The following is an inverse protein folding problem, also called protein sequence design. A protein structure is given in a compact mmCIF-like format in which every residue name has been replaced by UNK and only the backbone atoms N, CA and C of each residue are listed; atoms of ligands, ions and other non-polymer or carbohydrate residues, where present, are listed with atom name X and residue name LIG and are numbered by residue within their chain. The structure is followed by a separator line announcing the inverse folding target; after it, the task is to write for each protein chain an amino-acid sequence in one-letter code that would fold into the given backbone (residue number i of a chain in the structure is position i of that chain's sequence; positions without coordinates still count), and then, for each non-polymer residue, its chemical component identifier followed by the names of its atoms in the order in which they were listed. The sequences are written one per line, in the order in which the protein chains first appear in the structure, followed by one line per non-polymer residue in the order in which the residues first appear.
data_IF_694622331496
#
_entry.id   IF_694622331496
#
_cell.length_a   1.000
_cell.length_b   1.000
_cell.length_c   1.000
_cell.angle_alpha   90.00
_cell.angle_beta   90.00
_cell.angle_gamma   90.00
#
_symmetry.space_group_name_H-M   'P 1'
#
loop_
_entity.id
_entity.type
_entity.pdbx_description
1 polymer ?
#
# COMPACT_ATOMS: atom_id res chain seq x y z
N UNK A 1 -25.99 40.71 30.67
CA UNK A 1 -25.32 39.31 31.22
C UNK A 1 -26.10 38.69 30.25
N UNK A 2 -27.47 38.43 30.05
CA UNK A 2 -28.29 37.82 29.13
C UNK A 2 -27.97 38.21 27.90
N UNK A 3 -27.38 38.69 27.36
CA UNK A 3 -27.32 38.94 25.45
C UNK A 3 -25.85 37.79 25.45
N UNK A 4 -24.81 38.36 26.38
CA UNK A 4 -23.99 37.64 26.22
C UNK A 4 -24.04 35.90 26.16
N UNK A 5 -25.06 35.57 27.14
CA UNK A 5 -25.50 34.00 27.34
C UNK A 5 -26.33 33.73 26.13
N UNK A 6 -27.14 34.32 25.43
CA UNK A 6 -27.71 34.09 23.98
C UNK A 6 -27.34 34.04 23.35
N UNK A 7 -25.75 34.52 23.15
CA UNK A 7 -24.66 34.66 21.81
C UNK A 7 -24.11 33.85 22.01
N UNK A 8 -23.95 32.97 23.18
CA UNK A 8 -22.90 32.32 23.50
C UNK A 8 -23.69 30.68 23.41
N UNK A 9 -24.77 30.75 23.11
CA UNK A 9 -26.13 29.09 23.19
C UNK A 9 -26.32 29.86 21.59
N UNK A 10 -26.62 30.18 21.01
CA UNK A 10 -26.34 30.50 19.78
C UNK A 10 -24.94 30.05 18.90
N UNK A 11 -24.10 30.52 19.41
CA UNK A 11 -22.77 30.35 18.82
C UNK A 11 -22.62 27.95 18.97
N UNK A 12 -22.94 27.85 20.06
CA UNK A 12 -22.96 26.54 20.71
C UNK A 12 -23.57 25.55 20.01
N UNK A 13 -24.94 25.99 19.72
CA UNK A 13 -25.78 25.44 18.85
C UNK A 13 -25.66 25.39 17.26
N UNK A 14 -25.14 26.25 16.76
CA UNK A 14 -24.43 26.38 15.68
C UNK A 14 -23.26 25.39 15.25
N UNK A 15 -22.15 25.39 16.41
CA UNK A 15 -21.00 24.05 16.28
C UNK A 15 -21.32 23.17 16.50
N UNK A 16 -22.50 23.01 17.55
CA UNK A 16 -23.28 21.64 17.44
C UNK A 16 -23.94 20.66 16.02
N UNK A 17 -24.39 21.92 15.40
CA UNK A 17 -25.43 21.38 14.12
C UNK A 17 -24.70 20.90 13.52
N UNK A 18 -23.14 22.18 12.92
CA UNK A 18 -21.86 21.80 12.21
C UNK A 18 -21.10 20.54 12.68
N UNK A 19 -21.07 19.90 14.04
CA UNK A 19 -20.43 18.97 14.35
C UNK A 19 -21.13 17.64 14.07
N UNK A 20 -22.43 17.38 13.94
CA UNK A 20 -23.57 16.51 14.01
C UNK A 20 -24.02 16.36 12.36
N UNK A 21 -23.94 17.64 12.01
CA UNK A 21 -24.00 17.42 10.21
C UNK A 21 -22.81 16.99 9.50
N UNK A 22 -21.62 17.40 10.07
CA UNK A 22 -20.61 16.69 9.22
C UNK A 22 -20.51 15.20 9.54
N UNK A 23 -20.76 14.44 11.06
CA UNK A 23 -20.47 13.00 11.83
C UNK A 23 -21.24 12.57 10.94
N UNK A 24 -22.40 12.93 10.52
CA UNK A 24 -23.32 12.32 9.59
C UNK A 24 -23.32 11.89 8.53
N UNK A 25 -22.44 13.01 7.49
CA UNK A 25 -22.01 12.65 6.45
C UNK A 25 -20.81 12.01 6.12
N UNK A 26 -20.28 11.88 7.44
CA UNK A 26 -19.00 11.01 7.36
C UNK A 26 -19.79 9.17 7.71
N UNK A 27 -20.27 9.00 8.40
CA UNK A 27 -21.32 7.85 8.93
C UNK A 27 -22.00 7.23 7.39
N UNK A 28 -22.82 8.78 6.74
CA UNK A 28 -23.08 8.30 5.21
C UNK A 28 -22.09 7.39 4.41
N UNK A 29 -20.97 8.48 4.10
CA UNK A 29 -20.19 8.00 3.23
C UNK A 29 -19.27 6.45 3.56
N UNK A 30 -19.04 6.67 5.20
CA UNK A 30 -18.47 5.47 5.19
C UNK A 30 -19.22 3.86 5.20
N UNK A 31 -20.82 4.10 5.46
CA UNK A 31 -22.06 3.15 5.03
C UNK A 31 -21.83 2.66 3.92
N UNK A 32 -21.81 4.01 2.85
CA UNK A 32 -21.79 3.89 1.28
C UNK A 32 -20.70 3.13 0.66
N UNK A 33 -19.77 3.18 1.76
CA UNK A 33 -18.11 2.56 1.51
C UNK A 33 -18.02 1.11 1.56
N UNK A 34 -18.74 1.01 2.55
CA UNK A 34 -19.15 -0.85 3.42
C UNK A 34 -18.22 -1.54 2.53
N UNK A 35 -18.77 -1.60 0.85
CA UNK A 35 -18.63 -2.85 0.14
C UNK A 35 -17.61 -2.59 -1.04
N UNK A 36 -16.38 -1.27 -0.84
CA UNK A 36 -15.50 -0.98 -1.85
C UNK A 36 -14.33 -2.05 -1.68
N UNK A 37 -14.18 -2.70 -1.41
CA UNK A 37 -13.27 -4.37 -1.27
C UNK A 37 -13.90 -5.28 -1.60
N UNK A 38 -15.35 -5.05 -2.07
CA UNK A 38 -15.87 -6.43 -2.76
C UNK A 38 -15.65 -5.69 -4.57
N UNK A 39 -15.27 -4.87 -5.11
CA UNK A 39 -15.58 -4.67 -6.26
C UNK A 39 -13.81 -5.15 -6.93
N UNK A 40 -13.51 -6.48 -6.40
CA UNK A 40 -13.13 -7.88 -7.40
C UNK A 40 -13.26 -7.85 -9.03
N UNK A 41 -13.27 -6.60 -9.56
CA UNK A 41 -13.68 -6.79 -11.18
C UNK A 41 -12.10 -7.29 -11.08
N UNK A 42 -12.38 -8.77 -11.65
CA UNK A 42 -11.37 -9.82 -11.92
C UNK A 42 -11.23 -9.54 -13.36
N UNK A 43 -9.83 -8.93 -13.28
CA UNK A 43 -9.07 -9.23 -14.68
C UNK A 43 -8.91 -10.56 -14.96
N UNK A 44 -9.52 -10.97 -15.57
CA UNK A 44 -9.85 -12.74 -15.97
C UNK A 44 -8.33 -12.27 -16.56
N UNK A 45 -7.98 -11.95 -17.53
CA UNK A 45 -6.71 -12.03 -18.69
C UNK A 45 -6.19 -10.66 -18.92
N UNK A 46 -4.98 -10.97 -18.77
CA UNK A 46 -3.95 -9.75 -19.16
C UNK A 46 -3.61 -9.57 -21.06
N UNK A 47 -3.33 -8.66 -21.33
CA UNK A 47 -2.69 -8.33 -22.92
C UNK A 47 -1.23 -8.77 -22.61
N UNK A 48 -0.74 -9.91 -23.52
CA UNK A 48 0.95 -9.94 -23.67
C UNK A 48 0.61 -8.76 -25.23
N UNK A 49 1.88 -7.59 -24.72
CA UNK A 49 1.96 -7.16 -26.21
C UNK A 49 2.90 -7.22 -27.16
N UNK A 50 3.46 -8.47 -27.31
CA UNK A 50 4.36 -9.37 -28.01
C UNK A 50 3.37 -10.33 -28.90
N UNK A 51 2.48 -11.21 -28.45
CA UNK A 51 1.86 -11.73 -29.20
C UNK A 51 0.37 -11.70 -29.09
N UNK A 52 0.05 -10.53 -28.54
CA UNK A 52 -1.58 -10.13 -28.41
C UNK A 52 -2.48 -11.32 -28.10
N UNK A 53 -1.76 -12.35 -27.25
CA UNK A 53 -2.73 -13.46 -26.90
C UNK A 53 -3.20 -13.18 -25.50
N UNK A 54 -4.38 -13.09 -24.55
CA UNK A 54 -5.04 -13.18 -23.53
C UNK A 54 -3.96 -14.45 -22.88
N UNK A 55 -3.28 -13.95 -21.74
CA UNK A 55 -2.52 -14.68 -20.50
C UNK A 55 -3.72 -14.47 -19.30
N UNK A 56 -3.97 -15.87 -18.96
CA UNK A 56 -4.60 -15.70 -17.33
C UNK A 56 -4.17 -14.45 -16.42
N UNK A 57 -5.19 -13.75 -15.63
CA UNK A 57 -4.36 -12.89 -14.69
C UNK A 57 -4.45 -13.99 -13.33
N UNK A 58 -3.37 -14.41 -12.89
CA UNK A 58 -3.09 -14.79 -11.63
C UNK A 58 -4.15 -13.98 -10.63
N UNK A 59 -4.06 -14.90 -9.52
CA UNK A 59 -4.95 -14.11 -7.97
C UNK A 59 -3.79 -14.54 -7.14
N UNK A 60 -3.84 -13.81 -5.60
CA UNK A 60 -2.94 -14.05 -4.44
C UNK A 60 -3.45 -15.14 -3.76
N UNK A 61 -4.72 -16.16 -4.33
CA UNK A 61 -4.96 -17.46 -3.53
C UNK A 61 -4.28 -18.34 -3.71
N UNK A 62 -3.70 -17.84 -5.31
CA UNK A 62 -3.13 -19.42 -6.05
C UNK A 62 -2.01 -19.33 -5.32
N UNK A 63 -1.41 -20.96 -5.37
CA UNK A 63 0.32 -21.06 -5.20
C UNK A 63 1.13 -20.05 -5.87
N UNK A 64 2.06 -19.52 -5.00
CA UNK A 64 3.38 -18.65 -5.66
C UNK A 64 3.94 -19.41 -6.39
N UNK A 65 4.44 -19.07 -7.92
CA UNK A 65 5.14 -18.91 -8.91
C UNK A 65 6.18 -18.23 -8.83
N UNK A 66 6.72 -17.47 -8.22
CA UNK A 66 7.89 -16.27 -7.92
C UNK A 66 8.47 -15.91 -6.80
N UNK A 67 9.36 -15.75 -6.69
CA UNK A 67 9.84 -15.77 -5.23
C UNK A 67 9.59 -13.97 -4.75
N UNK A 68 9.50 -13.14 -5.91
CA UNK A 68 9.61 -11.66 -5.50
C UNK A 68 8.26 -11.03 -6.51
N UNK A 69 7.33 -10.40 -6.21
CA UNK A 69 6.91 -9.69 -7.00
C UNK A 69 7.33 -8.22 -6.65
N UNK A 70 7.02 -7.06 -7.64
CA UNK A 70 7.28 -5.86 -7.68
C UNK A 70 5.91 -5.41 -8.19
N UNK A 71 5.39 -4.88 -7.53
CA UNK A 71 4.10 -3.69 -7.40
C UNK A 71 4.33 -2.45 -8.05
N UNK A 72 4.15 -1.69 -8.81
CA UNK A 72 4.57 -0.30 -9.31
C UNK A 72 3.40 0.10 -9.36
N UNK A 73 2.68 1.16 -8.32
CA UNK A 73 1.73 1.93 -9.30
C UNK A 73 1.84 2.79 -9.74
N UNK A 74 1.38 3.29 -11.29
CA UNK A 74 1.33 4.66 -11.77
C UNK A 74 0.70 4.92 -12.51
N UNK A 75 0.21 6.57 -12.34
CA UNK A 75 -0.81 7.47 -12.65
C UNK A 75 -0.12 8.68 -13.14
N UNK A 76 0.20 9.22 -14.15
CA UNK A 76 0.71 10.24 -15.21
C UNK A 76 2.24 9.88 -14.93
N UNK A 77 2.55 9.43 -15.26
CA UNK A 77 4.07 8.31 -14.65
C UNK A 77 5.43 9.43 -16.24
N UNK A 78 4.74 9.03 -17.26
CA UNK A 78 5.45 9.00 -18.38
C UNK A 78 6.99 9.46 -18.36
N UNK A 79 6.96 9.97 -17.53
CA UNK A 79 9.02 11.36 -17.38
C UNK A 79 9.37 10.23 -16.64
N UNK A 80 9.00 9.70 -15.64
CA UNK A 80 9.50 8.78 -14.45
C UNK A 80 9.76 7.42 -14.17
N UNK A 81 8.64 6.76 -14.90
CA UNK A 81 8.74 5.32 -14.69
C UNK A 81 9.36 4.93 -15.22
N UNK A 82 10.44 5.55 -16.91
CA UNK A 82 11.17 4.87 -17.39
C UNK A 82 12.49 4.45 -16.86
N UNK A 83 12.98 5.72 -15.80
CA UNK A 83 14.52 5.68 -15.13
C UNK A 83 14.24 4.55 -14.35
N UNK A 84 12.57 4.91 -13.52
CA UNK A 84 12.36 4.16 -12.44
C UNK A 84 12.35 2.21 -12.68
N UNK A 85 12.34 1.95 -13.81
CA UNK A 85 11.69 0.36 -14.19
C UNK A 85 13.00 -0.10 -14.88
N UNK A 86 13.92 1.09 -15.89
CA UNK A 86 15.35 0.30 -15.65
C UNK A 86 16.53 0.02 -14.72
N UNK A 87 16.53 0.98 -13.63
CA UNK A 87 16.96 0.80 -12.53
C UNK A 87 16.45 -0.94 -11.50
N UNK A 88 15.35 -0.90 -11.90
CA UNK A 88 14.52 -1.94 -11.30
C UNK A 88 15.13 -2.84 -11.58
N UNK A 89 15.25 -2.96 -13.05
CA UNK A 89 15.28 -4.57 -14.11
C UNK A 89 16.80 -4.70 -14.14
N UNK A 90 17.61 -3.97 -13.95
CA UNK A 90 18.56 -4.15 -13.92
C UNK A 90 19.37 -4.74 -12.74
N UNK A 91 18.96 -4.17 -11.34
CA UNK A 91 19.19 -4.73 -9.94
C UNK A 91 18.26 -6.03 -10.14
N UNK A 92 17.77 -6.46 -10.52
CA UNK A 92 16.72 -7.63 -10.45
C UNK A 92 17.26 -8.84 -11.02
N UNK A 93 17.56 -8.40 -12.60
CA UNK A 93 18.47 -9.28 -13.50
C UNK A 93 19.49 -9.26 -12.84
N UNK A 94 20.04 -8.65 -12.48
CA UNK A 94 21.76 -8.88 -11.56
C UNK A 94 21.79 -9.70 -10.38
N UNK A 95 20.51 -9.90 -9.60
CA UNK A 95 20.44 -10.85 -8.57
C UNK A 95 20.35 -11.72 -9.12
N UNK A 96 19.12 -12.41 -10.13
CA UNK A 96 18.96 -13.41 -10.64
C UNK A 96 19.81 -14.20 -11.33
N UNK A 97 20.53 -13.28 -11.59
CA UNK A 97 22.31 -13.95 -12.42
C UNK A 97 22.91 -14.44 -11.32
N UNK A 98 23.36 -13.96 -10.28
CA UNK A 98 23.74 -14.36 -8.95
C UNK A 98 23.26 -15.05 -8.16
N UNK A 99 22.01 -15.52 -8.58
CA UNK A 99 20.74 -16.45 -7.09
C UNK A 99 19.88 -17.29 -8.58
N UNK A 100 20.03 -18.67 -8.60
CA UNK A 100 19.20 -19.21 -10.06
C UNK A 100 18.11 -19.73 -8.83
N UNK A 101 17.94 -19.15 -7.91
CA UNK A 101 16.65 -19.71 -7.15
C UNK A 101 15.43 -18.61 -7.04
N UNK A 102 16.44 -16.98 -6.80
CA UNK A 102 15.59 -16.08 -7.27
C UNK A 102 14.75 -15.53 -8.63
N UNK A 103 13.50 -15.75 -8.68
CA UNK A 103 12.55 -15.52 -9.42
C UNK A 103 11.78 -14.56 -9.23
N UNK A 104 11.27 -13.40 -10.21
CA UNK A 104 11.05 -12.33 -9.66
C UNK A 104 9.86 -11.71 -11.09
N UNK A 105 9.21 -10.62 -10.91
CA UNK A 105 7.92 -10.32 -11.74
C UNK A 105 7.81 -8.91 -11.06
N UNK A 106 7.65 -7.93 -12.19
CA UNK A 106 7.22 -6.49 -11.62
C UNK A 106 5.84 -6.56 -12.45
N UNK A 107 4.64 -5.96 -11.50
CA UNK A 107 3.60 -5.56 -12.01
C UNK A 107 3.06 -4.21 -11.79
N UNK A 108 2.91 -3.90 -13.04
CA UNK A 108 3.09 -2.16 -13.56
C UNK A 108 1.23 -1.91 -13.44
N UNK A 109 0.95 -0.79 -12.45
CA UNK A 109 -0.33 -0.56 -12.14
C UNK A 109 -0.85 0.40 -12.93
N UNK A 110 -1.45 0.70 -14.07
CA UNK A 110 -2.09 1.53 -14.66
C UNK A 110 -3.16 2.46 -14.07
N UNK A 111 -2.82 3.19 -13.57
CA UNK A 111 -4.35 4.14 -12.40
C UNK A 111 -4.89 5.39 -13.13
N UNK A 112 -5.33 4.73 -14.55
CA UNK A 112 -5.96 5.33 -15.37
C UNK A 112 -5.32 6.58 -15.95
N UNK A 113 -3.90 6.99 -16.36
CA UNK A 113 -2.93 7.82 -16.49
C UNK A 113 -4.09 8.07 -18.06
N UNK A 114 -3.85 9.66 -18.16
CA UNK A 114 -3.89 10.35 -19.85
C UNK A 114 -2.82 10.41 -20.50
N UNK A 115 -1.77 10.22 -20.34
CA UNK A 115 -0.56 10.69 -20.68
C UNK A 115 0.27 9.43 -21.23
N UNK A 116 1.18 9.52 -21.90
CA UNK A 116 2.13 8.33 -22.58
C UNK A 116 2.18 6.99 -21.53
N UNK A 117 1.71 6.93 -20.02
CA UNK A 117 2.19 6.01 -19.01
C UNK A 117 1.83 4.60 -20.06
N UNK A 118 0.57 4.61 -20.36
CA UNK A 118 0.41 3.07 -20.75
C UNK A 118 1.03 2.50 -22.02
N UNK A 119 2.08 3.47 -22.40
CA UNK A 119 2.61 3.28 -23.53
C UNK A 119 3.75 2.87 -23.71
N UNK A 120 4.72 3.33 -22.08
CA UNK A 120 6.27 3.20 -21.61
C UNK A 120 5.83 2.37 -20.83
N UNK A 121 5.13 1.75 -20.26
CA UNK A 121 4.41 0.50 -19.70
C UNK A 121 4.30 -1.01 -20.38
N UNK A 122 4.34 -0.62 -21.74
CA UNK A 122 3.62 -1.97 -22.73
C UNK A 122 5.13 -2.29 -23.26
N UNK A 123 5.63 -1.09 -23.52
CA UNK A 123 7.14 -1.28 -24.38
C UNK A 123 8.26 -1.61 -23.34
N UNK A 124 8.02 -1.85 -22.09
CA UNK A 124 8.63 -2.58 -20.89
C UNK A 124 8.12 -3.80 -21.01
N UNK A 125 7.30 -4.15 -21.59
CA UNK A 125 6.59 -5.89 -21.39
C UNK A 125 7.33 -6.09 -22.91
N UNK A 126 7.48 -5.31 -23.59
CA UNK A 126 8.01 -5.61 -25.15
C UNK A 126 9.52 -6.01 -24.92
N UNK A 127 10.22 -4.82 -24.39
CA UNK A 127 11.71 -4.99 -23.83
C UNK A 127 12.11 -6.42 -23.31
N UNK A 128 11.03 -6.62 -22.20
CA UNK A 128 11.25 -7.66 -21.67
C UNK A 128 10.64 -8.92 -21.74
N UNK A 129 9.94 -10.21 -20.99
CA UNK A 129 8.78 -11.11 -21.25
C UNK A 129 7.69 -10.69 -19.84
N UNK A 130 6.46 -10.88 -20.74
CA UNK A 130 5.11 -11.51 -20.11
C UNK A 130 5.35 -12.29 -18.57
N UNK A 131 6.52 -12.82 -18.52
CA UNK A 131 6.57 -13.29 -17.27
C UNK A 131 7.62 -12.68 -16.29
N UNK A 132 8.29 -11.48 -16.74
CA UNK A 132 8.91 -10.97 -16.21
C UNK A 132 8.28 -9.19 -15.63
N UNK A 133 7.61 -9.09 -16.59
CA UNK A 133 7.03 -7.50 -16.81
C UNK A 133 5.52 -7.74 -16.75
N UNK A 134 4.66 -7.35 -16.07
CA UNK A 134 2.86 -7.26 -16.31
C UNK A 134 2.22 -6.24 -16.14
N UNK A 135 1.71 -5.91 -16.89
CA UNK A 135 0.54 -4.02 -16.61
C UNK A 135 -0.74 -4.48 -16.84
N UNK A 136 -1.22 -3.90 -15.38
CA UNK A 136 -2.66 -3.91 -15.44
C UNK A 136 -3.07 -2.67 -15.48
N UNK A 137 -3.99 -2.70 -16.21
CA UNK A 137 -4.51 -1.35 -16.81
C UNK A 137 -6.11 -0.75 -16.13
N UNK A 138 -6.75 0.10 -15.54
CA UNK A 138 -7.69 -0.04 -14.46
C UNK A 138 -8.64 0.85 -14.95
N UNK A 139 -8.20 1.37 -16.53
CA UNK A 139 -9.60 2.46 -16.63
C UNK A 139 -9.49 3.73 -16.69
N UNK A 140 -9.46 3.93 -15.43
CA UNK A 140 -9.86 5.31 -14.89
C UNK A 140 -8.95 5.37 -13.12
N UNK A 141 -8.70 6.53 -13.21
CA UNK A 141 -8.63 6.77 -11.90
C UNK A 141 -9.14 6.18 -10.70
N UNK A 142 -8.61 5.34 -10.12
CA UNK A 142 -9.19 4.78 -8.56
C UNK A 142 -8.77 5.20 -7.25
N UNK A 143 -7.14 5.47 -7.49
CA UNK A 143 -6.32 5.75 -6.87
C UNK A 143 -5.32 4.65 -6.29
N UNK A 144 -3.91 5.46 -5.84
CA UNK A 144 -2.76 4.97 -5.52
C UNK A 144 -3.16 3.70 -4.82
N UNK A 145 -4.17 3.68 -3.79
CA UNK A 145 -4.60 2.60 -2.94
C UNK A 145 -4.98 1.39 -3.73
N UNK A 146 -6.05 1.79 -4.38
CA UNK A 146 -6.68 0.86 -5.39
C UNK A 146 -5.57 -0.22 -6.54
N UNK A 147 -4.71 1.20 -6.72
CA UNK A 147 -3.88 0.30 -7.73
C UNK A 147 -2.77 -0.28 -7.03
N UNK A 148 -2.49 -0.35 -5.88
CA UNK A 148 -2.11 -0.87 -5.15
C UNK A 148 -2.12 -2.60 -4.89
N UNK A 149 -3.81 -2.11 -4.22
CA UNK A 149 -4.41 -3.27 -3.91
C UNK A 149 -4.69 -4.18 -5.13
N UNK A 150 -5.01 -3.68 -5.88
CA UNK A 150 -5.32 -4.53 -7.71
C UNK A 150 -3.69 -5.63 -7.92
N UNK A 151 -2.85 -4.70 -7.88
CA UNK A 151 -1.29 -5.13 -8.22
C UNK A 151 -1.23 -6.45 -6.86
N UNK A 152 -1.52 -5.97 -5.59
CA UNK A 152 -1.09 -7.48 -4.89
C UNK A 152 -2.04 -8.25 -4.96
N UNK A 153 -3.44 -7.79 -5.21
CA UNK A 153 -4.28 -9.18 -5.49
C UNK A 153 -4.18 -10.23 -6.72
N UNK A 154 -3.52 -9.76 -7.93
CA UNK A 154 -3.23 -10.27 -9.28
C UNK A 154 -1.68 -10.67 -9.34
N UNK A 155 -0.68 -10.77 -8.22
CA UNK A 155 0.67 -10.92 -7.76
C UNK A 155 0.94 -12.66 -7.56
N UNK A 156 2.40 -13.12 -8.21
CA UNK A 156 2.59 -14.43 -7.90
C UNK A 156 3.94 -14.64 -6.99
N UNK A 157 4.10 -13.45 -6.44
CA UNK A 157 5.65 -13.47 -5.51
C UNK A 157 5.04 -14.28 -4.15
N UNK A 158 6.27 -15.10 -3.46
CA UNK A 158 6.00 -15.43 -2.44
C UNK A 158 6.22 -13.93 -1.37
N UNK A 159 6.83 -13.70 -1.71
CA UNK A 159 7.18 -12.35 -1.34
C UNK A 159 6.21 -10.74 -2.17
N UNK A 160 5.77 -9.41 -1.85
CA UNK A 160 5.20 -8.78 -2.54
C UNK A 160 5.65 -7.56 -2.05
N UNK A 161 6.20 -6.35 -2.55
CA UNK A 161 6.93 -5.52 -2.66
C UNK A 161 6.14 -4.71 -3.40
N UNK A 162 5.70 -3.17 -2.68
CA UNK A 162 5.48 -2.11 -3.43
C UNK A 162 6.50 -1.30 -3.07
N UNK A 163 6.49 -0.61 -4.44
CA UNK A 163 7.53 0.70 -5.13
C UNK A 163 6.98 1.22 -5.49
N UNK A 164 7.42 2.94 -5.51
CA UNK A 164 6.78 3.85 -6.22
C UNK A 164 7.01 4.57 -7.55
N UNK A 165 6.58 4.69 -8.34
CA UNK A 165 7.04 4.37 -9.77
C UNK A 165 8.05 5.62 -10.18
N UNK A 166 8.20 6.59 -9.11
CA UNK A 166 9.19 7.99 -9.20
C UNK A 166 10.62 7.69 -9.04
N UNK A 167 10.78 6.18 -8.70
CA UNK A 167 12.52 5.75 -8.26
C UNK A 167 13.23 6.54 -6.84
N UNK A 168 12.02 7.47 -6.09
CA UNK A 168 12.64 8.43 -5.00
C UNK A 168 12.93 6.91 -3.97
N UNK A 169 12.31 6.00 -3.66
CA UNK A 169 13.20 5.21 -2.87
C UNK A 169 14.08 4.38 -3.93
N UNK A 170 15.32 3.70 -3.30
CA UNK A 170 16.21 3.03 -3.77
C UNK A 170 16.05 1.48 -3.88
N UNK A 171 15.69 0.58 -5.03
CA UNK A 171 15.77 -0.64 -5.07
C UNK A 171 16.46 -1.74 -4.40
N UNK A 172 17.60 -1.00 -4.31
CA UNK A 172 18.48 -1.73 -3.69
C UNK A 172 18.55 -1.82 -2.03
N UNK A 173 17.43 -1.22 -1.44
CA UNK A 173 17.29 -1.45 -0.13
C UNK A 173 16.19 -2.58 0.08
N UNK A 174 16.02 -3.44 -1.25
CA UNK A 174 15.56 -4.67 -0.87
C UNK A 174 15.79 -5.94 0.14
N UNK A 175 16.87 -5.99 -0.05
CA UNK A 175 17.43 -7.10 0.46
C UNK A 175 17.31 -6.51 2.08
N UNK A 176 17.45 -5.21 2.12
CA UNK A 176 17.33 -4.80 4.25
C UNK A 176 15.82 -5.31 4.45
N UNK A 177 14.89 -5.25 3.30
CA UNK A 177 13.37 -5.32 4.26
C UNK A 177 13.02 -6.95 4.03
N UNK A 178 14.03 -7.76 3.26
CA UNK A 178 13.82 -9.30 2.82
C UNK A 178 14.38 -9.92 4.34
N UNK A 179 15.57 -9.48 4.77
CA UNK A 179 16.42 -9.47 5.85
C UNK A 179 15.22 -10.03 6.76
N UNK A 180 14.79 -8.46 6.92
CA UNK A 180 13.94 -8.43 8.65
C UNK A 180 12.83 -9.37 8.42
N UNK A 181 12.54 -9.38 6.91
CA UNK A 181 10.83 -10.38 7.06
C UNK A 181 11.30 -12.06 7.57
N UNK A 182 12.60 -12.49 6.46
CA UNK A 182 12.52 -13.52 7.02
C UNK A 182 13.46 -13.96 8.48
N UNK A 183 13.98 -12.73 9.18
CA UNK A 183 14.24 -12.99 10.38
C UNK A 183 12.73 -13.41 11.51
N UNK A 184 11.95 -12.66 11.40
CA UNK A 184 10.51 -12.08 11.79
C UNK A 184 9.73 -13.75 11.85
N UNK A 185 9.83 -13.86 10.21
CA UNK A 185 8.85 -14.82 9.91
C UNK A 185 9.81 -16.43 10.75
N UNK A 186 10.87 -16.63 10.52
CA UNK A 186 11.47 -17.44 10.96
C UNK A 186 10.98 -17.65 12.49
N UNK A 187 11.46 -16.54 13.20
CA UNK A 187 10.76 -16.46 14.66
C UNK A 187 9.30 -16.97 15.25
N UNK A 188 8.30 -16.07 14.14
CA UNK A 188 7.24 -16.45 14.08
C UNK A 188 6.89 -17.86 13.81
N UNK A 189 7.75 -19.00 12.85
CA UNK A 189 7.51 -20.20 12.98
C UNK A 189 7.79 -21.21 13.62
N UNK A 190 9.05 -20.55 14.36
CA UNK A 190 9.52 -21.46 15.66
C UNK A 190 8.57 -21.61 16.67
N UNK A 191 7.69 -20.14 17.08
CA UNK A 191 6.81 -20.50 18.20
C UNK A 191 5.77 -21.18 17.85
N UNK A 192 5.33 -21.19 16.65
CA UNK A 192 4.09 -21.64 16.22
C UNK A 192 3.91 -23.27 16.34
N UNK A 193 5.06 -23.72 15.92
CA UNK A 193 5.71 -24.60 15.36
C UNK A 193 7.17 -25.21 16.09
N UNK A 194 7.12 -25.69 17.14
CA UNK A 194 8.43 -26.02 18.24
C UNK A 194 8.64 -27.33 17.73
N UNK A 195 8.23 -28.40 17.45
CA UNK A 195 8.20 -29.85 17.08
C UNK A 195 8.38 -30.03 15.76
N UNK A 196 8.67 -28.79 15.17
CA UNK A 196 8.68 -28.69 12.97
C UNK A 196 10.03 -29.17 12.43
N UNK A 197 10.61 -29.79 11.89
CA UNK A 197 12.01 -29.39 10.92
C UNK A 197 12.01 -27.89 10.46
N UNK A 198 13.01 -27.61 10.23
CA UNK A 198 13.34 -26.29 9.38
C UNK A 198 12.83 -26.46 8.21
N UNK A 199 12.94 -27.79 7.33
CA UNK A 199 12.75 -27.60 6.21
C UNK A 199 11.58 -28.10 5.52
N UNK A 200 10.59 -27.40 6.57
CA UNK A 200 9.09 -27.18 6.05
C UNK A 200 8.67 -25.98 6.36
N UNK A 201 9.72 -24.65 6.49
CA UNK A 201 9.46 -23.90 6.42
C UNK A 201 9.13 -23.00 4.85
N UNK A 202 8.05 -22.27 4.91
CA UNK A 202 7.85 -21.71 3.87
C UNK A 202 7.63 -20.36 4.19
N UNK A 203 8.27 -18.81 3.75
CA UNK A 203 8.28 -17.67 4.17
C UNK A 203 6.61 -17.00 3.35
N UNK A 204 6.06 -17.48 2.09
CA UNK A 204 5.29 -17.38 1.40
C UNK A 204 3.61 -17.68 2.65
N UNK A 205 4.15 -18.82 3.28
CA UNK A 205 3.26 -19.22 4.52
C UNK A 205 2.50 -18.55 5.97
N UNK A 206 3.68 -17.78 6.29
CA UNK A 206 4.12 -16.52 7.51
C UNK A 206 3.67 -15.73 7.04
N UNK A 207 3.11 -14.75 8.26
CA UNK A 207 2.49 -13.59 7.93
C UNK A 207 2.96 -12.92 8.51
N UNK A 208 3.66 -11.83 8.24
CA UNK A 208 4.70 -11.04 8.25
C UNK A 208 4.82 -9.20 7.17
N UNK A 209 4.85 -8.51 7.66
CA UNK A 209 5.13 -7.40 7.02
C UNK A 209 6.01 -6.04 7.38
N UNK A 210 6.64 -5.61 6.31
CA UNK A 210 8.14 -4.83 6.98
C UNK A 210 7.77 -3.42 5.99
N UNK A 211 8.06 -2.49 6.37
CA UNK A 211 7.64 -1.03 6.25
C UNK A 211 8.97 -0.43 5.85
N UNK A 212 9.45 0.18 4.86
CA UNK A 212 10.84 1.13 4.63
C UNK A 212 10.21 2.57 5.27
N UNK A 213 11.20 3.10 6.00
CA UNK A 213 11.03 4.58 6.39
C UNK A 213 12.00 5.53 6.51
N UNK A 214 11.54 6.70 6.37
CA UNK A 214 11.99 8.17 5.97
C UNK A 214 12.52 8.69 6.77
N UNK A 215 11.93 8.51 8.13
CA UNK A 215 12.26 8.80 9.84
C UNK A 215 13.38 9.73 9.60
N UNK A 216 14.38 8.96 9.57
CA UNK A 216 16.10 9.10 9.58
C UNK A 216 15.92 10.91 8.54
N UNK A 217 15.71 10.88 7.84
CA UNK A 217 15.76 12.49 6.58
C UNK A 217 14.80 12.78 7.54
N UNK A 218 13.98 13.18 8.30
CA UNK A 218 12.50 14.10 8.47
C UNK A 218 13.39 14.30 9.76
N UNK A 219 14.36 13.91 10.74
CA UNK A 219 15.01 14.63 11.58
C UNK A 219 16.19 15.62 11.28
N UNK A 220 16.71 15.54 9.54
CA UNK A 220 17.67 16.39 8.78
C UNK A 220 16.67 17.18 8.95
N UNK A 221 15.73 16.86 8.08
CA UNK A 221 14.75 17.82 7.82
C UNK A 221 14.19 19.18 8.61
N UNK A 222 13.85 18.53 9.44
CA UNK A 222 13.03 19.30 11.01
C UNK A 222 13.83 20.70 11.50
N UNK A 223 15.19 20.73 11.17
CA UNK A 223 16.24 21.33 11.47
C UNK A 223 16.32 22.60 10.80
N UNK A 224 15.50 22.25 9.19
CA UNK A 224 15.47 23.62 8.36
C UNK A 224 14.15 24.47 7.69
N UNK A 225 13.22 23.25 7.80
CA UNK A 225 11.92 24.07 7.59
C UNK A 225 11.27 24.88 8.68
N UNK A 226 9.81 25.56 8.43
CA UNK A 226 9.47 26.70 8.77
C UNK A 226 8.61 26.00 10.11
N UNK A 227 8.14 26.74 11.14
CA UNK A 227 7.18 25.94 12.06
C UNK A 227 6.34 25.70 12.13
N UNK A 228 5.45 25.66 11.38
CA UNK A 228 4.03 25.68 10.98
C UNK A 228 4.22 24.46 10.38
N UNK A 229 5.26 24.17 9.24
CA UNK A 229 5.03 22.78 8.74
C UNK A 229 5.27 21.66 9.70
N UNK A 230 5.97 22.12 10.32
CA UNK A 230 6.50 21.33 11.63
C UNK A 230 4.80 20.83 12.68
N UNK A 231 4.41 21.78 13.12
CA UNK A 231 3.30 21.52 13.38
C UNK A 231 1.84 21.19 12.89
N UNK A 232 1.78 21.41 11.55
CA UNK A 232 1.12 20.59 10.84
C UNK A 232 1.24 18.98 10.62
N UNK A 233 2.40 18.85 10.59
CA UNK A 233 3.09 17.32 10.72
C UNK A 233 2.81 16.52 11.94
N UNK A 234 3.44 17.12 12.92
CA UNK A 234 3.09 16.71 14.38
C UNK A 234 1.77 16.31 14.40
N UNK A 235 0.93 17.37 13.70
CA UNK A 235 -1.19 17.15 14.43
C UNK A 235 -0.84 15.89 13.15
N UNK A 236 -0.53 15.80 12.02
CA UNK A 236 -1.13 15.17 11.59
C UNK A 236 -0.61 13.53 11.68
N UNK A 237 0.47 13.62 12.28
CA UNK A 237 1.00 12.08 13.04
C UNK A 237 0.29 11.81 14.13
N UNK A 238 -0.32 12.71 15.64
CA UNK A 238 -1.28 12.66 16.02
C UNK A 238 -2.69 11.96 15.35
N UNK A 239 -3.22 12.33 14.49
CA UNK A 239 -4.11 12.09 13.54
C UNK A 239 -3.96 10.00 13.39
N UNK A 240 -3.42 10.39 12.65
CA UNK A 240 -2.74 9.18 13.06
C UNK A 240 -2.77 8.08 13.76
N UNK A 241 -1.69 8.42 14.53
CA UNK A 241 -1.75 7.56 16.09
C UNK A 241 -3.31 7.19 16.79
N UNK A 242 -4.35 7.91 16.60
CA UNK A 242 -5.69 8.05 17.15
C UNK A 242 -6.65 7.41 16.24
N UNK A 243 -5.93 7.52 15.05
CA UNK A 243 -6.67 6.07 13.89
C UNK A 243 -6.22 4.71 13.36
N UNK A 244 -5.19 4.62 13.98
CA UNK A 244 -3.71 3.81 13.75
C UNK A 244 -3.49 2.44 14.68
N UNK A 245 -3.41 3.75 16.09
CA UNK A 245 -2.74 3.37 17.05
C UNK A 245 -1.24 3.40 16.76
N UNK A 246 0.02 3.14 17.64
CA UNK A 246 0.99 3.25 17.46
C UNK A 246 1.45 1.76 16.59
N UNK A 247 3.07 2.12 15.95
CA UNK A 247 3.74 0.95 15.84
C UNK A 247 4.78 1.46 14.32
N UNK A 248 4.13 1.87 13.50
CA UNK A 248 5.27 3.02 12.51
C UNK A 248 5.47 3.88 12.44
N UNK A 249 6.14 4.63 12.41
CA UNK A 249 6.53 5.95 12.22
C UNK A 249 6.15 6.72 11.55
N UNK A 250 6.63 5.83 10.17
CA UNK A 250 6.84 6.49 8.75
C UNK A 250 5.98 5.59 7.72
N UNK A 251 4.82 5.61 8.15
CA UNK A 251 3.32 5.13 7.11
C UNK A 251 3.92 5.22 5.50
N UNK A 252 3.71 6.88 5.47
CA UNK A 252 3.91 6.98 3.92
C UNK A 252 4.90 6.72 3.23
N UNK A 253 5.47 5.70 3.22
CA UNK A 253 6.75 5.16 2.52
C UNK A 253 6.53 4.79 1.48
N UNK A 254 6.70 4.30 -0.35
CA UNK A 254 6.46 3.85 -0.69
C UNK A 254 6.78 2.44 -0.52
N UNK A 255 7.76 1.93 0.12
CA UNK A 255 8.37 1.12 -0.04
C UNK A 255 7.79 0.02 0.96
N UNK A 256 7.33 -0.70 1.01
CA UNK A 256 6.65 -1.84 2.00
C UNK A 256 6.95 -3.03 1.26
N UNK A 257 6.97 -4.40 1.91
CA UNK A 257 7.15 -5.62 2.07
C UNK A 257 6.14 -6.72 2.78
N UNK A 258 5.85 -7.33 1.74
CA UNK A 258 4.69 -8.33 2.64
C UNK A 258 4.90 -9.87 2.21
N UNK A 259 4.77 -10.84 3.36
CA UNK A 259 4.45 -11.58 2.74
C UNK A 259 3.16 -12.14 1.75
N UNK A 260 3.25 -13.44 0.95
CA UNK A 260 1.94 -13.31 0.62
C UNK A 260 0.95 -14.02 1.03
N UNK A 261 1.12 -14.84 2.82
CA UNK A 261 -0.21 -14.62 3.87
C UNK A 261 -0.88 -13.65 4.47
N UNK A 262 0.37 -12.20 4.45
CA UNK A 262 -0.20 -11.27 4.97
C UNK A 262 -0.59 -10.48 3.99
N UNK A 263 -0.23 -10.25 2.47
CA UNK A 263 -0.69 -9.89 1.64
C UNK A 263 -2.12 -10.03 1.05
N UNK A 264 -2.74 -11.07 1.16
CA UNK A 264 -3.63 -12.07 0.58
C UNK A 264 -4.83 -11.54 1.97
N UNK A 265 -4.37 -11.49 3.35
CA UNK A 265 -5.57 -11.06 4.41
C UNK A 265 -5.46 -9.42 4.02
N UNK A 266 -4.58 -8.69 4.45
CA UNK A 266 -4.53 -7.32 4.10
C UNK A 266 -4.92 -6.55 2.66
N UNK A 267 -5.24 -7.01 1.74
CA UNK A 267 -5.90 -6.34 0.67
C UNK A 267 -6.85 -7.23 0.16
N UNK A 268 -7.01 -7.65 0.45
CA UNK A 268 -8.71 -8.11 0.77
C UNK A 268 -9.68 -7.21 1.88
N UNK A 269 -9.46 -6.44 2.65
CA UNK A 269 -9.49 -5.97 3.25
C UNK A 269 -9.22 -4.82 3.33
N UNK A 270 -8.60 -4.34 2.53
CA UNK A 270 -8.52 -2.29 2.58
C UNK A 270 -9.62 -2.02 1.84
N UNK A 271 -9.84 -0.84 2.39
CA UNK A 271 -10.79 -0.30 1.74
C UNK A 271 -10.86 1.52 1.47
N UNK A 272 -9.67 1.96 2.00
CA UNK A 272 -9.31 3.04 1.35
C UNK A 272 -8.67 2.97 0.09
N UNK A 273 -9.08 3.75 -0.90
CA UNK A 273 -8.37 3.69 -2.55
C UNK A 273 -7.12 4.76 -2.73
N UNK A 274 -7.00 6.39 -1.55
CA UNK A 274 -6.21 6.93 -2.05
C UNK A 274 -4.28 7.44 -0.89
N UNK A 275 -4.80 7.57 -0.39
CA UNK A 275 -3.07 8.17 0.23
C UNK A 275 -3.31 7.24 1.76
N UNK A 276 -4.22 7.29 2.39
CA UNK A 276 -4.68 7.11 3.62
C UNK A 276 -4.38 5.12 3.71
N UNK A 277 -4.45 4.58 2.66
CA UNK A 277 -4.32 3.37 3.30
C UNK A 277 -3.09 2.31 2.85
N UNK A 278 -2.26 3.38 3.37
CA UNK A 278 -1.16 2.60 4.12
C UNK A 278 -1.25 2.66 5.84
N UNK A 279 -2.07 3.83 6.26
CA UNK A 279 -2.38 3.57 7.49
C UNK A 279 -3.31 2.65 8.26
N UNK A 280 -4.15 2.75 6.88
CA UNK A 280 -5.51 1.32 7.07
C UNK A 280 -4.32 0.29 7.07
N UNK A 281 -3.51 -0.20 6.46
CA UNK A 281 -2.59 -1.48 6.64
C UNK A 281 -2.21 -1.32 8.09
N UNK A 282 -1.13 -0.48 8.80
CA UNK A 282 -1.10 -0.68 9.90
C UNK A 282 -2.16 -1.07 10.61
N UNK A 283 -3.67 -0.31 10.67
CA UNK A 283 -4.59 -0.84 11.65
C UNK A 283 -5.07 -2.49 11.46
N UNK A 284 -5.22 -3.10 9.95
CA UNK A 284 -5.28 -4.29 9.67
C UNK A 284 -4.31 -5.12 10.56
N UNK A 285 -2.98 -4.83 9.71
CA UNK A 285 -1.87 -5.47 10.71
C UNK A 285 -1.74 -5.93 12.09
N UNK A 286 -2.10 -5.06 13.05
CA UNK A 286 -2.36 -4.96 14.54
C UNK A 286 -3.96 -5.38 14.52
N UNK A 287 -4.73 -5.81 13.71
CA UNK A 287 -6.14 -5.90 13.90
C UNK A 287 -6.16 -7.95 13.76
N UNK A 288 -5.03 -8.44 13.00
CA UNK A 288 -4.95 -9.83 12.54
C UNK A 288 -3.40 -10.33 13.09
N UNK A 289 -2.74 -9.57 14.14
CA UNK A 289 -1.84 -9.53 14.93
C UNK A 289 -0.68 -10.09 14.17
N UNK A 290 -0.91 -9.65 12.71
CA UNK A 290 0.60 -9.79 11.70
C UNK A 290 1.67 -8.55 12.34
N UNK A 291 2.65 -9.41 12.57
CA UNK A 291 4.24 -8.63 13.02
C UNK A 291 4.46 -7.38 12.01
N UNK A 292 4.86 -6.06 12.53
CA UNK A 292 5.18 -5.21 11.43
C UNK A 292 6.66 -4.82 12.00
N UNK A 293 7.59 -4.64 10.88
CA UNK A 293 9.10 -4.21 11.32
C UNK A 293 9.11 -2.57 10.57
N UNK A 294 10.14 -1.77 11.03
CA UNK A 294 10.28 -0.59 10.26
C UNK A 294 11.74 -0.51 10.18
N UNK A 295 12.11 -0.50 8.69
CA UNK A 295 13.42 -0.54 8.28
C UNK A 295 13.37 0.75 7.13
N UNK A 296 14.98 1.85 7.84
CA UNK A 296 15.21 2.89 7.12
C UNK A 296 16.05 2.27 5.46
N UNK A 297 15.15 2.95 5.15
CA UNK A 297 15.82 3.16 3.62
C UNK A 297 16.00 4.54 2.40
N UNK A 298 16.75 4.37 1.89
CA UNK A 298 17.23 5.41 1.03
C UNK A 298 16.36 6.29 -0.26
N UNK A 299 15.86 7.18 0.54
CA UNK A 299 15.18 8.15 -0.04
C UNK A 299 15.57 9.52 -0.65
N UNK A 300 15.27 9.52 -1.88
CA UNK A 300 15.63 11.19 -2.53
C UNK A 300 14.40 11.78 -2.85
N UNK A 301 14.92 13.27 -3.39
CA UNK A 301 13.69 13.79 -3.39
C UNK A 301 13.73 14.21 -5.09
N UNK A 302 12.45 13.26 -5.49
CA UNK A 302 11.88 13.81 -6.87
C UNK A 302 11.15 14.62 -7.30
N UNK A 303 11.36 15.36 -8.30
CA UNK A 303 10.33 16.67 -8.46
C UNK A 303 9.00 15.83 -9.32
N UNK A 304 7.94 16.75 -9.39
CA UNK A 304 6.79 16.62 -9.97
C UNK A 304 5.52 15.62 -8.91
N UNK A 305 6.17 15.53 -7.38
CA UNK A 305 5.28 15.05 -6.58
C UNK A 305 3.68 14.90 -7.03
N UNK A 306 2.81 14.10 -6.81
CA UNK A 306 1.17 14.39 -6.35
C UNK A 306 0.51 14.60 -5.34
N UNK A 307 1.71 14.42 -4.84
CA UNK A 307 1.78 14.57 -2.93
C UNK A 307 1.53 16.36 -2.66
N UNK A 308 0.56 16.82 -2.60
CA UNK A 308 0.52 18.59 -1.93
C UNK A 308 -0.49 18.70 -1.26
N UNK A 309 0.16 19.87 -0.32
CA UNK A 309 -0.96 20.04 0.93
C UNK A 309 -2.29 20.36 0.25
N UNK A 310 -2.91 20.34 -0.73
CA UNK A 310 -4.40 20.62 -0.76
C UNK A 310 -5.05 18.91 -0.18
N UNK A 311 -3.58 17.96 -0.52
CA UNK A 311 -4.35 16.26 -0.54
C UNK A 311 -4.39 16.65 0.98
N UNK A 312 -4.51 17.22 2.21
CA UNK A 312 -4.44 17.13 3.58
C UNK A 312 -5.87 16.69 4.12
N UNK A 313 -6.82 17.70 3.40
CA UNK A 313 -7.98 17.38 3.71
C UNK A 313 -8.46 16.22 3.58
N UNK A 314 -8.26 15.63 2.18
CA UNK A 314 -8.68 14.24 1.85
C UNK A 314 -8.36 13.47 2.47
N UNK A 315 -7.27 13.04 2.90
CA UNK A 315 -6.01 12.36 3.71
C UNK A 315 -6.76 12.28 5.23
N UNK A 316 -7.55 13.46 5.58
CA UNK A 316 -8.26 13.82 7.18
C UNK A 316 -9.65 12.97 6.86
N UNK A 317 -10.10 13.54 6.14
CA UNK A 317 -11.19 12.80 5.63
C UNK A 317 -11.01 11.40 5.66
N UNK A 318 -10.47 10.13 4.30
CA UNK A 318 -10.15 9.05 4.77
C UNK A 318 -9.79 8.37 6.14
N UNK A 319 -9.28 9.14 6.82
CA UNK A 319 -8.52 8.83 8.62
C UNK A 319 -10.29 8.79 8.99
N UNK A 320 -10.80 9.85 9.08
CA UNK A 320 -12.10 10.12 9.93
C UNK A 320 -13.03 8.66 8.96
N UNK A 321 -13.23 8.13 7.71
CA UNK A 321 -13.93 7.53 7.32
C UNK A 321 -13.93 6.23 7.44
N UNK A 322 -12.09 5.66 7.96
CA UNK A 322 -11.74 4.67 8.29
C UNK A 322 -11.86 4.57 9.93
N UNK A 323 -11.82 5.60 10.38
CA UNK A 323 -11.60 5.12 12.26
C UNK A 323 -13.48 5.21 12.13
N UNK A 324 -14.51 5.70 11.79
CA UNK A 324 -15.98 5.32 11.81
C UNK A 324 -16.34 4.03 11.20
N UNK A 325 -15.90 4.01 9.97
CA UNK A 325 -15.93 2.84 9.43
C UNK A 325 -15.62 1.37 10.30
N UNK A 326 -14.66 1.47 10.62
CA UNK A 326 -13.96 0.17 11.39
C UNK A 326 -14.53 -0.16 13.07
N UNK A 327 -14.73 1.24 13.39
CA UNK A 327 -15.28 1.43 14.94
C UNK A 327 -16.81 0.95 15.27
N UNK A 328 -17.58 1.07 14.27
CA UNK A 328 -18.73 0.79 13.91
C UNK A 328 -18.84 -0.62 13.60
N UNK A 329 -18.51 -1.18 12.89
CA UNK A 329 -18.04 -2.46 12.63
C UNK A 329 -19.17 -2.35 10.98
N UNK A 330 -19.02 -1.20 10.69
CA UNK A 330 -19.63 -0.82 9.20
C UNK A 330 -18.87 -1.89 8.05
N UNK A 331 -17.39 -1.33 8.37
CA UNK A 331 -16.36 -2.35 7.32
C UNK A 331 -15.86 -3.47 7.76
N UNK A 332 -16.27 -4.14 7.10
CA UNK A 332 -16.36 -5.47 7.57
C UNK A 332 -14.48 -6.24 7.17
N UNK A 333 -14.03 -6.57 8.24
CA UNK A 333 -13.13 -7.69 8.02
C UNK A 333 -13.37 -8.86 7.85
N UNK A 334 -13.14 -9.26 6.89
CA UNK A 334 -13.06 -10.81 6.16
C UNK A 334 -11.83 -12.19 6.78
N UNK A 335 -12.35 -13.24 7.44
CA UNK A 335 -11.43 -13.95 8.34
C UNK A 335 -10.97 -15.00 6.64
N UNK A 336 -9.62 -15.27 6.82
CA UNK A 336 -9.12 -16.18 6.37
C UNK A 336 -10.14 -17.59 6.03
N UNK A 337 -11.03 -17.72 6.51
CA UNK A 337 -11.64 -19.00 6.59
C UNK A 337 -13.02 -18.24 5.72
N UNK A 338 -13.62 -17.29 5.24
CA UNK A 338 -15.02 -16.99 4.76
C UNK A 338 -14.72 -16.94 3.34
N UNK A 339 -13.09 -17.13 2.64
CA UNK A 339 -12.64 -17.00 1.15
C UNK A 339 -13.06 -17.75 0.16
N UNK A 340 -12.96 -19.09 1.03
CA UNK A 340 -13.07 -20.63 0.98
C UNK A 340 -14.55 -21.15 0.10
N UNK A 341 -15.56 -20.35 0.68
CA UNK A 341 -17.32 -20.53 0.45
C UNK A 341 -17.98 -19.64 -0.20
N UNK A 342 -17.14 -18.94 -1.74
CA UNK A 342 -18.31 -17.97 -2.31
C UNK A 342 -17.76 -18.26 -3.55
#
# INVERSE_FOLDING_TARGET
MEFLVTVAEFGLSLVLIVFFGFLSVVVFEAWRRRHSNVSVETVTTLEDPKSLKPVPCPHIIDPAEKYLSLIVPAYNEEQRLPAALEETMDYLQDRASRDKSFSFEVVIVDDGSVDGTKRVAFDFVRKHTVDNIRVIPLGKNQGKGEAIRKGMMHSRGQLLLMLDADGATKVTDLEKLESQILAVAREEYSIRNPASKEMDFRIGDIQVSAFGSRAHLEEKALATRKWYRNFLMKGFHLVVLLAAGPGIRDTQCGFKMFTRAAARRLFTNVHLKRWCFDVELVYLCKRFNIPMVEISVKWSEIPGSKVNMLSIPNMLWELALMSVGYRTGMWKIHQARDTQTT
#
